data_IF_963917765526
#
_entry.id   IF_963917765526
#
_cell.length_a   1.000
_cell.length_b   1.000
_cell.length_c   1.000
_cell.angle_alpha   90.00
_cell.angle_beta   90.00
_cell.angle_gamma   90.00
#
_symmetry.space_group_name_H-M   'P 1'
#
loop_
_entity.id
_entity.type
_entity.pdbx_description
1 polymer ?
#
# COMPACT_ATOMS: atom_id res chain seq x y z
N UNK A 1 -0.62 -32.92 -21.73
CA UNK A 1 -2.02 -33.16 -22.22
C UNK A 1 -2.89 -33.73 -20.43
N UNK A 2 -3.58 -32.97 -20.10
CA UNK A 2 -4.17 -33.45 -18.75
C UNK A 2 -4.91 -34.66 -18.69
N UNK A 3 -4.38 -35.64 -17.87
CA UNK A 3 -4.82 -36.83 -17.81
C UNK A 3 -5.42 -37.45 -16.45
N UNK A 4 -6.70 -37.57 -16.28
CA UNK A 4 -7.83 -38.00 -15.21
C UNK A 4 -7.46 -39.67 -15.28
N UNK A 5 -7.59 -40.06 -13.73
CA UNK A 5 -7.35 -41.74 -13.72
C UNK A 5 -7.83 -41.57 -12.35
N UNK A 6 -8.74 -42.94 -12.04
CA UNK A 6 -9.39 -43.29 -10.71
C UNK A 6 -8.46 -44.40 -10.45
N UNK A 7 -7.88 -44.26 -9.21
CA UNK A 7 -7.41 -44.98 -8.80
C UNK A 7 -7.75 -45.09 -7.24
N UNK A 8 -7.11 -46.48 -6.82
CA UNK A 8 -7.56 -46.92 -5.42
C UNK A 8 -6.32 -46.87 -4.11
N UNK A 9 -6.53 -46.26 -3.62
CA UNK A 9 -5.41 -45.81 -2.76
C UNK A 9 -4.87 -46.75 -1.31
N UNK A 10 -4.34 -47.73 -1.64
CA UNK A 10 -3.99 -48.69 -0.37
C UNK A 10 -3.10 -48.18 0.44
N UNK A 11 -2.70 -47.19 0.53
CA UNK A 11 -1.80 -46.21 1.77
C UNK A 11 -3.00 -46.26 2.82
N UNK A 12 -3.75 -46.46 2.96
CA UNK A 12 -4.58 -45.97 3.78
C UNK A 12 -5.93 -46.62 3.89
N UNK A 13 -6.41 -47.49 4.91
CA UNK A 13 -7.92 -48.19 5.15
C UNK A 13 -8.89 -47.42 5.90
N UNK A 14 -10.18 -47.48 5.87
CA UNK A 14 -11.10 -47.49 7.14
C UNK A 14 -10.69 -48.37 8.02
N UNK A 15 -12.29 -48.32 9.20
CA UNK A 15 -11.99 -49.62 10.31
C UNK A 15 -12.58 -51.06 9.69
N UNK A 16 -13.18 -50.66 8.03
CA UNK A 16 -13.71 -52.00 7.89
C UNK A 16 -12.39 -53.01 6.69
N UNK A 17 -11.34 -52.44 6.68
CA UNK A 17 -10.79 -52.97 5.69
C UNK A 17 -10.76 -52.19 4.62
N UNK A 18 -11.55 -51.28 4.22
CA UNK A 18 -11.97 -50.88 2.54
C UNK A 18 -10.80 -49.61 2.48
N UNK A 19 -10.51 -49.52 1.00
CA UNK A 19 -9.35 -48.61 0.49
C UNK A 19 -10.48 -47.70 -0.46
N UNK A 20 -10.16 -46.55 0.07
CA UNK A 20 -10.49 -45.00 -0.68
C UNK A 20 -9.82 -45.09 -2.19
N UNK A 21 -11.35 -44.74 -2.86
CA UNK A 21 -11.53 -44.55 -4.22
C UNK A 21 -10.54 -42.98 -4.45
N UNK A 22 -9.66 -42.56 -5.42
CA UNK A 22 -9.98 -41.21 -5.50
C UNK A 22 -9.56 -41.06 -7.20
N UNK A 23 -9.48 -39.80 -7.62
CA UNK A 23 -9.27 -38.92 -8.79
C UNK A 23 -8.16 -38.74 -8.75
N UNK A 24 -7.07 -38.79 -9.48
CA UNK A 24 -5.67 -38.64 -9.94
C UNK A 24 -5.88 -37.84 -11.06
N UNK A 25 -5.46 -36.58 -11.05
CA UNK A 25 -5.37 -35.68 -11.89
C UNK A 25 -3.73 -35.26 -12.56
N UNK A 26 -3.41 -35.69 -13.79
CA UNK A 26 -1.81 -35.10 -14.06
C UNK A 26 -1.68 -34.56 -14.94
N UNK A 27 -1.40 -33.02 -15.20
CA UNK A 27 -1.05 -32.04 -15.66
C UNK A 27 0.25 -31.63 -15.98
N UNK A 28 0.76 -31.64 -17.07
CA UNK A 28 2.45 -31.19 -17.21
C UNK A 28 3.33 -32.35 -16.31
N UNK A 29 4.12 -31.40 -15.39
CA UNK A 29 5.14 -32.43 -14.54
C UNK A 29 4.23 -32.23 -12.83
N UNK A 30 2.88 -31.39 -12.62
CA UNK A 30 2.42 -31.70 -11.83
C UNK A 30 1.35 -33.06 -11.93
N UNK A 31 0.74 -33.53 -10.24
CA UNK A 31 0.19 -34.85 -9.71
C UNK A 31 -0.50 -34.06 -8.54
N UNK A 32 -1.67 -34.32 -8.59
CA UNK A 32 -2.74 -34.21 -7.00
C UNK A 32 -3.68 -35.46 -7.52
N UNK A 33 -4.40 -35.65 -6.41
CA UNK A 33 -5.70 -36.46 -6.18
C UNK A 33 -6.46 -35.86 -5.07
N UNK A 34 -7.85 -35.89 -5.45
CA UNK A 34 -9.21 -35.81 -5.31
C UNK A 34 -9.93 -36.98 -4.55
N UNK A 35 -10.06 -37.15 -3.10
CA UNK A 35 -10.63 -38.28 -2.60
C UNK A 35 -12.30 -38.27 -2.80
N UNK A 36 -12.92 -39.27 -3.42
CA UNK A 36 -14.42 -39.64 -3.47
C UNK A 36 -15.11 -39.61 -2.45
N UNK A 37 -14.65 -40.24 -1.26
CA UNK A 37 -14.92 -40.58 0.31
C UNK A 37 -15.76 -41.99 0.29
N UNK A 38 -15.68 -42.16 -1.39
CA UNK A 38 -16.10 -43.53 -1.23
C UNK A 38 -15.26 -45.21 -0.78
N UNK A 39 -15.09 -45.54 -0.66
CA UNK A 39 -14.47 -47.03 -0.12
C UNK A 39 -14.97 -48.32 -0.75
N UNK A 40 -13.69 -49.11 -0.85
CA UNK A 40 -14.22 -50.55 -1.76
C UNK A 40 -13.04 -51.40 -1.05
N UNK A 41 -13.28 -52.81 -1.45
CA UNK A 41 -12.39 -53.79 -1.18
C UNK A 41 -11.27 -53.88 -2.66
N UNK A 42 -10.21 -54.58 -2.38
CA UNK A 42 -9.11 -54.46 -3.65
C UNK A 42 -9.88 -55.42 -4.74
N UNK A 43 -10.46 -56.19 -4.43
CA UNK A 43 -11.03 -57.44 -4.90
C UNK A 43 -12.31 -56.99 -6.10
N UNK A 44 -12.86 -55.72 -5.60
CA UNK A 44 -14.23 -55.35 -5.87
C UNK A 44 -13.96 -54.24 -6.98
N UNK A 45 -12.07 -53.20 -6.99
CA UNK A 45 -11.99 -52.41 -7.33
C UNK A 45 -11.69 -52.72 -8.76
N UNK A 46 -12.19 -52.01 -9.81
CA UNK A 46 -12.10 -52.36 -11.47
C UNK A 46 -11.52 -51.10 -11.97
N UNK A 47 -12.00 -49.56 -11.11
CA UNK A 47 -10.87 -48.68 -11.69
C UNK A 47 -11.09 -47.80 -12.92
N UNK A 48 -12.31 -47.97 -13.72
CA UNK A 48 -12.20 -47.59 -14.97
C UNK A 48 -13.84 -46.59 -15.21
N UNK A 49 -14.17 -45.24 -15.48
CA UNK A 49 -15.24 -44.63 -15.49
C UNK A 49 -16.73 -45.12 -15.78
N UNK A 50 -16.71 -45.81 -16.55
CA UNK A 50 -17.78 -46.62 -17.15
C UNK A 50 -18.27 -47.92 -15.74
N UNK A 51 -17.15 -48.45 -15.11
CA UNK A 51 -17.13 -49.47 -13.91
C UNK A 51 -16.13 -48.85 -13.28
N UNK A 52 -16.40 -48.44 -12.18
CA UNK A 52 -15.32 -48.02 -10.85
C UNK A 52 -15.43 -49.83 -9.89
N UNK A 53 -16.36 -50.03 -9.96
CA UNK A 53 -16.73 -50.98 -8.73
C UNK A 53 -17.62 -52.10 -9.51
N UNK A 54 -17.34 -53.43 -9.36
CA UNK A 54 -17.70 -55.00 -9.71
C UNK A 54 -19.22 -54.55 -8.89
N UNK A 55 -20.20 -55.18 -9.94
CA UNK A 55 -21.83 -55.38 -8.98
C UNK A 55 -21.72 -55.98 -7.91
N UNK A 56 -21.23 -57.26 -7.70
CA UNK A 56 -21.19 -58.08 -6.46
C UNK A 56 -20.92 -57.00 -5.36
N UNK A 57 -20.35 -55.91 -5.52
CA UNK A 57 -19.97 -55.52 -3.99
C UNK A 57 -21.10 -54.27 -3.48
N UNK A 58 -21.35 -54.38 -2.33
CA UNK A 58 -22.69 -53.62 -1.41
C UNK A 58 -22.36 -52.40 -2.26
N UNK A 59 -23.46 -51.75 -2.53
CA UNK A 59 -23.90 -49.94 -3.39
C UNK A 59 -23.34 -49.95 -4.31
N UNK A 60 -22.56 -50.57 -5.60
CA UNK A 60 -21.85 -51.03 -6.59
C UNK A 60 -22.06 -49.67 -7.16
N UNK A 61 -23.74 -49.33 -7.48
CA UNK A 61 -24.39 -48.57 -8.37
C UNK A 61 -24.45 -47.18 -8.04
N UNK A 62 -24.36 -47.21 -6.34
CA UNK A 62 -24.25 -45.78 -6.20
C UNK A 62 -22.96 -45.19 -6.06
N UNK A 63 -22.09 -45.93 -5.64
CA UNK A 63 -20.77 -45.94 -5.97
C UNK A 63 -19.72 -45.05 -7.25
N UNK A 64 -20.09 -46.41 -8.23
CA UNK A 64 -20.17 -46.08 -9.47
C UNK A 64 -20.99 -44.45 -10.24
N UNK A 65 -22.21 -44.52 -9.79
CA UNK A 65 -22.51 -43.31 -10.12
C UNK A 65 -22.15 -42.09 -9.70
N UNK A 66 -21.50 -41.65 -8.41
CA UNK A 66 -21.17 -40.81 -7.70
C UNK A 66 -19.69 -40.47 -8.35
N UNK A 67 -19.01 -41.75 -8.21
CA UNK A 67 -17.37 -41.71 -8.83
C UNK A 67 -17.27 -40.93 -10.39
N UNK A 68 -18.29 -41.52 -11.61
CA UNK A 68 -18.22 -41.47 -12.67
C UNK A 68 -18.55 -39.38 -12.91
N UNK A 69 -19.76 -38.96 -11.77
CA UNK A 69 -20.40 -37.90 -11.79
C UNK A 69 -19.20 -36.79 -11.41
N UNK A 70 -18.31 -37.28 -10.32
CA UNK A 70 -16.91 -35.94 -9.99
C UNK A 70 -16.14 -36.43 -11.26
N UNK A 71 -15.56 -38.03 -11.84
CA UNK A 71 -14.58 -38.13 -12.78
C UNK A 71 -15.74 -36.57 -13.89
N UNK A 72 -16.57 -37.05 -14.35
CA UNK A 72 -16.71 -35.86 -15.45
C UNK A 72 -16.90 -34.38 -15.63
N UNK A 73 -16.89 -34.38 -13.85
CA UNK A 73 -16.88 -32.95 -13.70
C UNK A 73 -15.47 -32.23 -13.34
N UNK A 74 -14.45 -33.21 -13.87
CA UNK A 74 -13.03 -33.00 -13.60
C UNK A 74 -12.76 -32.46 -15.08
N UNK A 75 -13.14 -33.70 -16.02
CA UNK A 75 -13.18 -33.52 -16.73
C UNK A 75 -13.35 -32.46 -18.18
N UNK A 76 -14.67 -31.97 -17.59
CA UNK A 76 -15.50 -30.86 -18.29
C UNK A 76 -14.47 -29.84 -18.20
N UNK A 77 -14.42 -29.79 -16.33
CA UNK A 77 -13.29 -28.54 -16.23
C UNK A 77 -12.08 -28.47 -17.23
N UNK A 78 -11.14 -29.52 -17.16
CA UNK A 78 -10.18 -29.66 -18.12
C UNK A 78 -10.42 -29.28 -19.90
N UNK A 79 -11.50 -29.46 -20.07
CA UNK A 79 -12.12 -29.36 -21.50
C UNK A 79 -12.20 -27.75 -21.63
N UNK A 80 -13.31 -27.41 -20.54
CA UNK A 80 -13.25 -25.82 -20.40
C UNK A 80 -11.68 -24.91 -20.12
N UNK A 81 -10.92 -25.30 -19.23
CA UNK A 81 -9.20 -24.56 -19.16
C UNK A 81 -8.72 -24.78 -20.47
N UNK A 82 -8.76 -26.23 -21.62
CA UNK A 82 -8.41 -25.87 -23.10
C UNK A 82 -8.69 -25.40 -23.88
N UNK A 83 -9.86 -25.21 -24.13
CA UNK A 83 -11.07 -24.21 -24.84
C UNK A 83 -10.62 -22.47 -24.44
N UNK A 84 -10.01 -22.23 -23.16
CA UNK A 84 -9.53 -21.15 -22.76
C UNK A 84 -8.28 -20.84 -23.63
N UNK A 85 -7.30 -21.60 -23.28
CA UNK A 85 -5.94 -22.13 -23.58
C UNK A 85 -5.13 -21.89 -22.52
N UNK A 86 -5.74 -21.78 -21.10
CA UNK A 86 -5.50 -21.47 -19.71
C UNK A 86 -4.91 -23.23 -19.10
N UNK A 87 -5.40 -24.51 -19.97
CA UNK A 87 -4.38 -25.78 -19.79
C UNK A 87 -3.30 -25.89 -19.30
N UNK A 88 -2.22 -25.28 -20.81
CA UNK A 88 -0.91 -25.70 -20.16
C UNK A 88 -0.65 -25.01 -19.64
N UNK A 89 -0.82 -24.19 -18.82
CA UNK A 89 -0.15 -23.22 -17.94
C UNK A 89 -0.95 -23.54 -16.58
N UNK A 90 -1.72 -24.03 -16.25
CA UNK A 90 -2.46 -24.82 -14.76
C UNK A 90 -1.72 -25.99 -14.60
N UNK A 91 -1.73 -26.06 -13.27
CA UNK A 91 -0.97 -27.35 -12.58
C UNK A 91 -2.32 -28.18 -11.96
N UNK A 92 -2.01 -29.41 -11.62
CA UNK A 92 -2.71 -30.56 -11.30
C UNK A 92 -3.71 -30.08 -9.89
N UNK A 93 -3.20 -28.88 -8.89
CA UNK A 93 -3.83 -28.39 -7.98
C UNK A 93 -4.66 -27.79 -8.37
N UNK A 94 -3.85 -26.18 -9.14
CA UNK A 94 -5.16 -25.48 -9.63
C UNK A 94 -6.22 -25.93 -10.71
N UNK A 95 -6.15 -27.21 -11.08
CA UNK A 95 -7.65 -27.39 -11.89
C UNK A 95 -8.51 -28.44 -10.63
N UNK A 96 -7.65 -28.86 -9.60
CA UNK A 96 -8.68 -29.21 -8.66
C UNK A 96 -9.45 -27.98 -7.84
N UNK A 97 -8.48 -27.15 -7.63
CA UNK A 97 -9.22 -26.16 -7.18
C UNK A 97 -10.18 -24.66 -7.61
N UNK A 98 -10.43 -25.18 -9.09
CA UNK A 98 -11.18 -24.90 -10.61
C UNK A 98 -12.38 -25.21 -9.82
N UNK A 99 -11.94 -26.51 -10.19
CA UNK A 99 -13.77 -27.84 -9.59
C UNK A 99 -14.21 -27.40 -8.27
N UNK A 100 -13.42 -27.32 -7.47
CA UNK A 100 -13.88 -26.80 -5.69
C UNK A 100 -14.69 -25.52 -6.41
N UNK A 101 -14.32 -24.58 -6.89
CA UNK A 101 -14.95 -23.24 -7.17
C UNK A 101 -16.51 -23.48 -7.47
N UNK A 102 -16.36 -23.87 -9.00
CA UNK A 102 -17.76 -24.34 -9.48
C UNK A 102 -18.88 -25.08 -9.02
N UNK A 103 -18.36 -26.15 -7.77
CA UNK A 103 -19.10 -27.23 -7.19
C UNK A 103 -19.70 -26.22 -6.32
N UNK A 104 -19.53 -25.12 -5.40
CA UNK A 104 -19.61 -23.93 -4.45
C UNK A 104 -20.52 -22.98 -5.37
N UNK A 105 -21.53 -23.03 -6.13
CA UNK A 105 -22.51 -22.29 -6.66
C UNK A 105 -22.53 -20.95 -6.50
N UNK A 106 -21.73 -20.12 -6.70
CA UNK A 106 -21.25 -18.57 -6.38
C UNK A 106 -20.90 -18.23 -7.50
N UNK A 107 -21.59 -17.30 -8.34
CA UNK A 107 -21.07 -16.71 -10.11
C UNK A 107 -19.72 -16.46 -9.39
N UNK A 108 -18.86 -17.29 -10.22
CA UNK A 108 -17.63 -16.84 -10.36
C UNK A 108 -17.61 -15.68 -11.49
N UNK A 109 -17.71 -14.64 -10.80
CA UNK A 109 -16.90 -13.23 -11.12
C UNK A 109 -15.72 -13.78 -11.07
N UNK A 110 -15.06 -13.70 -12.61
CA UNK A 110 -13.85 -14.30 -12.84
C UNK A 110 -13.00 -12.88 -12.24
N UNK A 111 -12.73 -13.28 -10.83
CA UNK A 111 -12.10 -11.70 -10.04
C UNK A 111 -10.33 -11.85 -10.64
N UNK A 112 -10.48 -10.81 -11.83
CA UNK A 112 -9.31 -10.40 -12.18
C UNK A 112 -8.53 -9.53 -11.43
N UNK A 113 -7.05 -9.91 -11.89
CA UNK A 113 -6.47 -8.24 -11.49
C UNK A 113 -7.16 -6.88 -11.84
N UNK A 114 -7.64 -6.74 -12.70
CA UNK A 114 -7.99 -5.48 -13.06
C UNK A 114 -9.22 -5.21 -12.32
N UNK A 115 -10.80 -5.78 -12.30
CA UNK A 115 -11.71 -5.86 -11.96
C UNK A 115 -11.09 -5.26 -10.23
N UNK A 116 -10.47 -6.04 -9.03
CA UNK A 116 -10.31 -6.30 -7.97
C UNK A 116 -9.24 -4.82 -7.68
N UNK A 117 -8.24 -4.23 -8.90
CA UNK A 117 -7.48 -2.89 -8.79
C UNK A 117 -8.96 -1.86 -8.94
N UNK A 118 -9.72 -1.87 -9.43
CA UNK A 118 -10.75 -1.16 -9.84
C UNK A 118 -11.69 -0.68 -8.64
N UNK A 119 -11.81 -1.60 -7.71
CA UNK A 119 -12.16 -2.29 -6.75
C UNK A 119 -11.77 -1.59 -5.56
N UNK A 120 -10.97 -1.76 -5.61
CA UNK A 120 -9.57 -1.06 -4.50
C UNK A 120 -9.47 0.64 -4.83
N UNK A 121 -9.55 0.90 -5.81
CA UNK A 121 -9.73 2.40 -6.27
C UNK A 121 -11.11 2.79 -5.93
N UNK A 122 -11.82 2.22 -5.94
CA UNK A 122 -13.35 2.68 -5.82
C UNK A 122 -13.26 3.16 -4.33
N UNK A 123 -12.84 2.19 -3.58
CA UNK A 123 -12.76 2.41 -2.17
C UNK A 123 -11.64 3.45 -0.93
N UNK A 124 -10.96 4.09 -2.50
CA UNK A 124 -9.75 5.11 -1.66
C UNK A 124 -10.25 6.27 -1.41
N UNK A 125 -10.43 6.39 0.36
CA UNK A 125 -10.80 7.69 0.76
C UNK A 125 -9.89 8.97 -0.41
N UNK A 126 -8.22 8.90 0.09
CA UNK A 126 -7.42 10.17 -0.24
C UNK A 126 -7.45 10.25 -1.47
N UNK A 127 -7.95 11.25 -2.28
CA UNK A 127 -7.35 11.70 -3.56
C UNK A 127 -6.19 11.14 -4.06
N UNK A 128 -4.93 11.34 -3.74
CA UNK A 128 -3.79 11.11 -3.60
C UNK A 128 -3.26 10.00 -3.13
N UNK A 129 -3.99 8.98 -2.71
CA UNK A 129 -4.07 7.42 -2.61
C UNK A 129 -4.35 6.24 -4.13
N UNK A 130 -5.36 7.17 -4.12
CA UNK A 130 -6.56 6.94 -5.56
C UNK A 130 -5.66 7.14 -6.83
N UNK A 131 -5.06 8.48 -6.93
CA UNK A 131 -4.42 8.68 -8.12
C UNK A 131 -3.05 7.59 -8.23
N UNK A 132 -2.85 7.65 -6.91
CA UNK A 132 -1.18 6.28 -7.18
C UNK A 132 -1.59 5.11 -7.66
N UNK A 133 -2.95 4.34 -7.34
CA UNK A 133 -3.28 3.30 -7.29
C UNK A 133 -3.74 3.15 -9.16
N UNK A 134 -4.31 4.51 -9.94
CA UNK A 134 -4.95 4.84 -10.99
C UNK A 134 -3.97 4.58 -11.75
N UNK A 135 -2.57 5.69 -11.10
CA UNK A 135 -1.13 5.72 -12.20
C UNK A 135 -0.73 3.90 -12.01
N UNK A 136 -0.15 3.32 -11.32
CA UNK A 136 0.08 2.20 -11.02
C UNK A 136 -0.87 1.36 -12.27
N UNK A 137 -2.31 0.81 -12.57
CA UNK A 137 -3.22 0.30 -13.34
C UNK A 137 -2.63 0.74 -14.74
N UNK A 138 -2.63 1.98 -15.00
CA UNK A 138 -2.35 2.72 -16.14
C UNK A 138 -0.97 2.03 -16.52
N UNK A 139 -0.10 2.11 -15.98
CA UNK A 139 1.52 1.83 -16.25
C UNK A 139 1.59 0.32 -16.61
N UNK A 140 0.61 -0.29 -16.02
CA UNK A 140 0.47 -1.76 -15.93
C UNK A 140 -0.11 -2.07 -17.14
N UNK A 141 -1.30 -1.57 -17.51
CA UNK A 141 -2.40 -1.50 -18.75
C UNK A 141 -1.20 -1.31 -20.07
N UNK A 142 -0.62 0.03 -19.64
CA UNK A 142 0.34 0.15 -20.80
C UNK A 142 1.54 -0.80 -21.47
N UNK A 143 2.13 -1.71 -20.23
CA UNK A 143 3.01 -2.50 -20.42
C UNK A 143 2.34 -3.94 -20.71
N UNK A 144 1.37 -4.46 -19.94
CA UNK A 144 0.71 -5.53 -20.95
C UNK A 144 0.33 -5.41 -22.20
N UNK A 145 -0.47 -4.53 -22.82
CA UNK A 145 -1.08 -3.83 -23.62
C UNK A 145 -2.68 -4.45 -23.94
N UNK A 146 -3.00 -4.12 -22.89
CA UNK A 146 -4.83 -5.13 -22.45
C UNK A 146 -5.28 -3.92 -21.25
N UNK A 147 -6.26 -4.18 -20.46
CA UNK A 147 -7.06 -3.62 -20.02
C UNK A 147 -7.27 -4.61 -19.10
N UNK A 148 -7.93 -5.77 -19.63
CA UNK A 148 -8.02 -7.01 -18.44
C UNK A 148 -6.80 -7.92 -18.26
N UNK A 149 -6.36 -7.95 -17.43
CA UNK A 149 -4.95 -8.63 -16.21
C UNK A 149 -5.60 -9.43 -15.78
N UNK A 150 -4.95 -10.33 -15.77
CA UNK A 150 -5.31 -11.82 -14.61
C UNK A 150 -4.59 -11.69 -13.18
N UNK A 151 -4.64 -12.55 -12.37
CA UNK A 151 -3.44 -12.39 -11.30
C UNK A 151 -2.27 -13.25 -11.69
N UNK A 152 -2.96 -14.60 -12.40
CA UNK A 152 -1.60 -15.33 -12.93
C UNK A 152 -0.73 -14.73 -13.74
N UNK A 153 -0.89 -13.67 -14.68
CA UNK A 153 -0.29 -13.18 -15.26
C UNK A 153 1.01 -12.69 -14.90
N UNK A 154 0.90 -12.08 -13.89
CA UNK A 154 1.77 -11.19 -12.85
C UNK A 154 2.55 -11.85 -12.27
N UNK A 155 3.31 -12.75 -12.67
CA UNK A 155 4.26 -13.89 -12.29
C UNK A 155 5.41 -12.94 -11.59
N UNK A 156 6.21 -13.63 -11.11
CA UNK A 156 7.79 -13.09 -10.51
C UNK A 156 8.47 -12.75 -12.14
N UNK A 157 8.26 -13.25 -13.05
CA UNK A 157 9.60 -12.70 -14.63
C UNK A 157 8.46 -11.85 -14.92
N UNK A 158 7.10 -11.53 -14.49
CA UNK A 158 6.05 -10.67 -15.60
C UNK A 158 6.78 -9.31 -14.84
N UNK A 159 6.55 -9.41 -13.53
CA UNK A 159 7.46 -8.08 -12.22
C UNK A 159 8.91 -7.86 -12.80
N UNK A 160 9.43 -8.62 -12.74
CA UNK A 160 11.21 -8.35 -13.31
C UNK A 160 10.91 -7.43 -14.35
N UNK A 161 10.27 -8.17 -15.66
CA UNK A 161 10.24 -7.92 -17.01
C UNK A 161 9.71 -5.91 -16.77
N UNK A 162 8.42 -5.89 -15.59
CA UNK A 162 7.93 -4.72 -16.10
C UNK A 162 9.06 -3.89 -14.81
N UNK A 163 9.47 -3.77 -14.15
CA UNK A 163 10.48 -3.19 -13.40
C UNK A 163 11.81 -2.63 -14.54
N UNK A 164 12.19 -3.53 -15.40
CA UNK A 164 12.98 -2.63 -16.26
C UNK A 164 12.24 -1.94 -17.12
N UNK A 165 10.96 -2.30 -17.79
CA UNK A 165 10.44 -1.58 -18.74
C UNK A 165 9.98 -0.43 -17.92
N UNK A 166 9.71 -0.24 -16.59
CA UNK A 166 9.38 0.93 -15.99
C UNK A 166 10.81 1.65 -16.16
N UNK A 167 12.63 1.14 -15.74
CA UNK A 167 13.24 1.66 -15.43
C UNK A 167 13.62 2.61 -16.67
N UNK A 168 13.46 1.32 -18.53
CA UNK A 168 13.41 2.57 -19.34
C UNK A 168 13.07 3.53 -19.89
N UNK A 169 12.20 4.16 -19.36
CA UNK A 169 11.17 5.33 -19.06
C UNK A 169 11.83 6.37 -17.90
N UNK A 170 12.61 6.26 -17.35
CA UNK A 170 13.07 7.13 -16.50
C UNK A 170 12.36 7.02 -15.35
N UNK A 171 11.86 6.49 -14.44
CA UNK A 171 11.30 5.95 -13.32
C UNK A 171 12.40 6.09 -12.37
N UNK A 172 12.51 6.63 -11.47
CA UNK A 172 13.35 6.64 -10.14
C UNK A 172 13.15 5.00 -9.79
N UNK A 173 14.12 4.87 -8.57
CA UNK A 173 13.96 2.83 -7.81
C UNK A 173 12.45 3.17 -7.16
N UNK A 174 12.18 4.74 -6.60
CA UNK A 174 11.25 5.11 -5.43
C UNK A 174 10.18 5.38 -6.40
N UNK A 175 9.89 5.70 -7.26
CA UNK A 175 8.78 5.46 -8.27
C UNK A 175 8.42 4.20 -8.66
N UNK A 176 9.31 3.57 -9.05
CA UNK A 176 8.87 2.07 -9.50
C UNK A 176 8.37 1.13 -8.34
N UNK A 177 9.19 1.65 -6.91
CA UNK A 177 8.47 1.08 -5.52
C UNK A 177 7.83 1.23 -5.25
N UNK A 178 6.82 2.76 -5.93
CA UNK A 178 5.64 2.96 -5.59
C UNK A 178 4.69 2.08 -6.05
N UNK A 179 4.68 2.04 -7.42
CA UNK A 179 3.61 1.64 -7.93
C UNK A 179 3.70 -0.07 -7.44
N UNK A 180 4.68 -0.83 -7.23
CA UNK A 180 4.69 -2.54 -7.17
C UNK A 180 3.92 -2.27 -5.18
N UNK A 181 3.82 -1.44 -4.86
CA UNK A 181 3.35 -1.26 -3.68
C UNK A 181 2.08 -1.27 -3.80
N UNK A 182 1.73 -0.58 -4.65
CA UNK A 182 0.24 -0.14 -5.40
C UNK A 182 -0.27 -1.93 -5.33
N UNK A 183 0.67 -2.39 -6.80
CA UNK A 183 0.19 -3.94 -7.12
C UNK A 183 0.22 -4.48 -5.75
N UNK A 184 1.22 -4.40 -5.11
CA UNK A 184 0.71 -5.69 -3.82
C UNK A 184 -0.43 -5.55 -2.80
N UNK A 185 -0.60 -4.18 -2.80
CA UNK A 185 -1.56 -4.04 -1.90
C UNK A 185 -3.07 -5.21 -2.08
N UNK A 186 -3.52 -4.76 -3.80
CA UNK A 186 -4.79 -5.79 -4.14
C UNK A 186 -4.08 -6.93 -4.19
N UNK A 187 -3.04 -7.39 -4.08
CA UNK A 187 -3.21 -9.12 -3.92
C UNK A 187 -3.01 -9.59 -2.72
N UNK A 188 -2.67 -8.95 -1.83
CA UNK A 188 -2.84 -8.87 -0.33
C UNK A 188 -4.38 -8.32 0.14
N UNK A 189 -5.46 -7.52 -0.86
CA UNK A 189 -6.37 -7.54 -0.32
C UNK A 189 -7.44 -8.60 -0.67
N UNK A 190 -6.79 -9.29 -1.82
CA UNK A 190 -7.62 -10.70 -2.88
C UNK A 190 -7.03 -11.87 -1.92
N UNK A 191 -6.00 -11.65 -1.73
CA UNK A 191 -5.83 -13.61 -0.79
C UNK A 191 -6.69 -13.16 0.59
N UNK A 192 -6.38 -11.87 1.02
CA UNK A 192 -7.37 -11.62 2.49
C UNK A 192 -8.78 -12.18 2.58
N UNK A 193 -9.55 -11.65 1.19
CA UNK A 193 -11.04 -11.75 0.88
C UNK A 193 -11.06 -13.32 0.40
N UNK A 194 -10.36 -14.18 0.60
CA UNK A 194 -10.25 -15.65 -0.05
C UNK A 194 -10.93 -15.58 -1.38
N UNK A 195 -10.58 -14.65 -2.47
CA UNK A 195 -10.74 -14.40 -3.84
C UNK A 195 -9.27 -15.06 -4.44
N UNK A 196 -8.65 -15.18 -3.84
CA UNK A 196 -6.95 -15.43 -4.26
C UNK A 196 -6.40 -16.94 -3.55
N UNK A 197 -5.97 -17.49 -4.23
CA UNK A 197 -4.71 -18.29 -3.09
C UNK A 197 -3.50 -17.71 -3.53
N UNK A 198 -2.85 -17.90 -1.65
CA UNK A 198 -1.73 -17.48 -1.49
C UNK A 198 -0.22 -17.94 -2.61
N UNK A 199 -0.79 -19.30 -3.54
CA UNK A 199 0.32 -19.93 -4.09
C UNK A 199 0.70 -19.11 -5.43
N UNK A 200 -0.21 -18.58 -5.76
CA UNK A 200 -0.03 -17.27 -7.32
C UNK A 200 0.48 -16.15 -6.55
N UNK A 201 0.97 -15.72 -5.14
CA UNK A 201 1.56 -14.29 -4.86
C UNK A 201 3.25 -13.93 -5.49
N UNK A 202 3.40 -13.31 -6.15
CA UNK A 202 4.47 -12.95 -6.62
C UNK A 202 5.41 -12.13 -5.69
N UNK A 203 5.25 -11.62 -5.01
CA UNK A 203 5.91 -11.12 -3.98
C UNK A 203 6.85 -11.69 -2.82
N UNK A 204 6.83 -12.98 -2.76
CA UNK A 204 7.56 -14.14 -2.13
C UNK A 204 8.84 -13.91 -2.30
N UNK A 205 9.13 -14.00 -3.78
CA UNK A 205 10.48 -13.65 -4.42
C UNK A 205 10.40 -11.92 -5.24
N UNK A 206 9.24 -11.35 -5.46
CA UNK A 206 9.82 -10.33 -6.08
C UNK A 206 9.92 -9.00 -4.77
N UNK A 207 11.30 -8.83 -4.54
CA UNK A 207 11.69 -7.65 -3.51
C UNK A 207 11.33 -6.87 -4.27
N UNK A 208 10.94 -5.20 -3.22
CA UNK A 208 10.51 -4.42 -4.18
C UNK A 208 11.38 -3.33 -3.57
N UNK A 209 12.63 -2.74 -4.42
CA UNK A 209 13.62 -1.86 -4.10
C UNK A 209 13.07 -0.74 -3.67
N UNK A 210 14.15 -0.19 -2.76
CA UNK A 210 13.83 1.20 -2.26
C UNK A 210 15.75 1.86 -2.27
N UNK A 211 15.85 3.18 -2.89
CA UNK A 211 16.60 3.91 -2.80
C UNK A 211 16.75 4.44 -1.52
N UNK A 212 17.69 4.94 -0.96
CA UNK A 212 17.68 6.42 0.11
C UNK A 212 18.09 7.15 -0.62
N UNK A 213 17.34 8.04 -0.74
CA UNK A 213 17.99 9.65 -0.83
C UNK A 213 18.02 10.57 0.41
N UNK A 214 19.09 11.21 0.36
CA UNK A 214 19.50 12.12 1.45
C UNK A 214 18.62 13.29 1.73
N UNK A 215 18.26 13.67 2.71
CA UNK A 215 17.45 14.81 3.26
C UNK A 215 18.14 16.18 3.26
N UNK A 216 17.86 16.91 2.31
CA UNK A 216 18.48 17.82 2.10
C UNK A 216 17.86 18.66 3.13
N UNK A 217 18.22 20.11 3.68
CA UNK A 217 18.28 20.88 4.53
C UNK A 217 18.58 22.33 4.56
N UNK A 218 18.63 22.89 4.79
CA UNK A 218 19.31 24.73 4.98
C UNK A 218 19.84 24.59 6.25
N UNK A 219 20.94 25.17 6.02
CA UNK A 219 22.16 25.25 7.08
C UNK A 219 22.11 26.69 7.57
N UNK A 220 22.60 27.19 8.50
CA UNK A 220 22.57 28.30 9.70
C UNK A 220 22.95 29.24 8.81
N UNK A 221 23.79 29.15 7.96
CA UNK A 221 23.73 30.55 7.02
C UNK A 221 22.68 30.58 5.82
N UNK A 222 22.56 29.48 5.12
CA UNK A 222 21.25 29.63 3.91
C UNK A 222 20.05 30.41 4.35
N UNK A 223 19.76 30.00 6.03
CA UNK A 223 18.41 30.61 6.58
C UNK A 223 18.78 31.91 7.17
N UNK A 224 19.56 32.31 7.15
CA UNK A 224 20.27 33.49 7.82
C UNK A 224 20.22 34.36 6.33
N UNK A 225 20.69 34.44 5.06
CA UNK A 225 20.81 34.61 3.60
C UNK A 225 19.15 34.65 2.91
N UNK A 226 18.23 33.80 3.43
CA UNK A 226 16.81 33.73 3.19
C UNK A 226 16.21 34.92 4.11
N UNK A 227 16.38 34.78 4.94
CA UNK A 227 16.06 36.07 5.87
C UNK A 227 16.23 37.57 5.88
N UNK A 228 17.29 37.88 4.99
CA UNK A 228 17.81 38.73 4.49
C UNK A 228 17.40 39.25 3.10
N UNK A 229 16.89 38.38 2.78
CA UNK A 229 16.71 38.71 1.51
C UNK A 229 15.01 40.06 1.47
N UNK A 230 15.05 40.68 0.43
CA UNK A 230 14.26 41.79 0.60
C UNK A 230 13.26 41.59 -0.39
N UNK A 231 12.36 40.93 0.04
CA UNK A 231 10.93 40.53 -1.21
C UNK A 231 9.61 40.69 -1.02
N UNK A 232 9.13 41.03 -1.89
CA UNK A 232 8.01 42.05 -2.09
C UNK A 232 6.57 41.06 -2.55
N UNK A 233 5.57 41.11 -2.56
CA UNK A 233 3.85 40.68 -3.06
C UNK A 233 4.17 39.19 -2.68
N UNK A 234 3.97 38.52 -3.37
CA UNK A 234 3.79 36.58 -3.33
C UNK A 234 5.31 35.98 -3.01
N UNK A 235 6.13 36.87 -3.51
CA UNK A 235 7.65 35.93 -2.73
C UNK A 235 7.87 35.94 -1.32
N UNK A 236 7.52 37.43 -1.04
CA UNK A 236 6.99 37.35 0.79
C UNK A 236 6.56 36.40 1.20
N UNK A 237 5.11 36.09 0.41
CA UNK A 237 4.34 35.29 1.09
C UNK A 237 4.64 34.05 0.84
N UNK A 238 5.14 33.27 -0.03
CA UNK A 238 6.29 32.07 -0.33
C UNK A 238 6.79 32.27 1.14
N UNK A 239 7.96 32.80 1.10
CA UNK A 239 9.23 32.92 2.31
C UNK A 239 8.84 33.28 3.84
N UNK A 240 7.72 33.55 4.01
CA UNK A 240 6.73 33.87 5.46
C UNK A 240 5.86 32.57 5.41
N UNK A 241 5.69 31.71 4.46
CA UNK A 241 4.77 30.48 4.91
C UNK A 241 5.89 29.56 4.69
N UNK A 242 6.97 29.55 4.33
CA UNK A 242 8.01 27.82 4.55
C UNK A 242 8.27 28.68 5.88
N UNK A 243 8.95 29.88 6.11
CA UNK A 243 9.14 30.53 7.80
C UNK A 243 8.39 29.94 8.76
N UNK A 244 7.45 30.18 8.81
CA UNK A 244 5.92 30.15 9.36
C UNK A 244 5.93 28.55 9.64
N UNK A 245 5.99 27.53 8.43
CA UNK A 245 6.13 26.16 9.09
C UNK A 245 7.38 25.39 9.88
N UNK A 246 8.84 26.30 9.53
CA UNK A 246 9.97 26.22 10.95
C UNK A 246 9.54 26.76 11.97
N UNK A 247 8.80 27.92 12.39
CA UNK A 247 8.41 28.38 13.80
C UNK A 247 7.59 27.70 14.10
N UNK A 248 6.87 26.50 13.47
CA UNK A 248 5.71 25.91 14.27
C UNK A 248 6.64 24.27 14.09
N UNK A 249 7.91 24.42 14.44
CA UNK A 249 8.06 22.70 14.72
C UNK A 249 8.22 22.18 13.07
N UNK A 250 8.67 22.62 11.91
CA UNK A 250 8.76 22.14 10.51
C UNK A 250 7.10 21.46 10.43
N UNK A 251 5.62 22.16 10.66
CA UNK A 251 4.77 21.64 10.60
C UNK A 251 4.66 21.35 8.78
N UNK A 252 3.79 20.74 8.41
CA UNK A 252 3.59 20.52 7.15
C UNK A 252 2.70 21.11 6.42
N UNK A 253 2.92 21.79 5.12
CA UNK A 253 2.29 22.97 4.51
C UNK A 253 1.42 22.53 4.48
N UNK A 254 0.42 21.02 4.07
CA UNK A 254 -1.14 20.70 4.63
C UNK A 254 -1.80 21.06 5.52
N UNK A 255 -1.30 20.95 6.39
CA UNK A 255 -1.75 20.93 8.24
C UNK A 255 -1.09 22.08 8.32
N UNK A 256 -0.61 23.30 7.69
CA UNK A 256 -0.40 24.68 8.65
C UNK A 256 -1.45 25.48 7.15
N UNK A 257 -1.85 25.33 6.14
CA UNK A 257 -2.73 25.90 5.42
C UNK A 257 -4.07 26.01 5.78
N UNK A 258 -4.46 24.69 6.55
CA UNK A 258 -5.75 24.72 6.98
C UNK A 258 -5.80 24.64 8.53
N UNK A 259 -4.94 25.08 9.21
CA UNK A 259 -5.31 25.32 10.23
C UNK A 259 -6.04 26.23 11.30
N UNK A 260 -7.47 25.66 12.26
CA UNK A 260 -7.81 26.60 12.85
C UNK A 260 -7.23 27.59 13.51
N UNK A 261 -8.06 28.58 14.17
CA UNK A 261 -7.34 29.74 15.41
C UNK A 261 -6.98 29.28 15.78
N UNK A 262 -5.77 29.66 16.89
CA UNK A 262 -5.13 29.62 18.06
C UNK A 262 -6.09 29.87 18.98
N UNK A 263 -6.09 29.09 20.11
CA UNK A 263 -6.68 29.15 21.54
C UNK A 263 -6.42 31.20 21.90
N UNK A 264 -6.80 31.50 22.32
CA UNK A 264 -6.74 32.79 23.29
C UNK A 264 -5.34 33.06 24.21
N UNK A 265 -4.76 31.80 24.28
CA UNK A 265 -3.41 31.80 24.73
C UNK A 265 -2.55 31.42 23.92
N UNK A 266 -2.27 31.63 22.74
CA UNK A 266 -1.12 31.80 21.48
C UNK A 266 -1.58 29.83 21.33
N UNK A 267 -2.00 29.23 21.72
CA UNK A 267 -1.31 27.92 21.29
C UNK A 267 -2.67 27.11 20.07
N UNK A 268 -1.86 26.05 19.08
CA UNK A 268 -2.37 25.52 18.16
C UNK A 268 -2.63 24.02 18.81
N UNK A 269 -4.30 23.84 18.90
CA UNK A 269 -3.98 22.17 19.16
C UNK A 269 -4.96 21.76 17.93
N UNK A 270 -4.10 21.08 17.25
CA UNK A 270 -4.20 20.00 16.02
C UNK A 270 -3.74 18.54 15.78
N UNK A 271 -4.93 17.87 14.67
CA UNK A 271 -4.39 16.01 14.38
C UNK A 271 -3.72 16.49 12.70
N UNK A 272 -3.31 16.07 12.53
CA UNK A 272 -2.39 16.08 11.14
C UNK A 272 -3.72 15.34 10.11
N UNK A 273 -3.73 15.95 9.56
CA UNK A 273 -4.50 15.56 8.16
C UNK A 273 -4.26 14.25 7.75
N UNK A 274 -3.14 13.83 7.26
CA UNK A 274 -2.57 12.36 6.99
C UNK A 274 -2.93 11.37 7.47
N UNK A 275 -3.24 11.46 8.95
CA UNK A 275 -3.27 10.43 10.23
C UNK A 275 -4.86 10.83 11.12
N UNK A 276 -5.40 12.03 10.55
CA UNK A 276 -6.43 12.06 11.11
C UNK A 276 -7.64 10.92 11.35
N UNK A 277 -7.77 9.88 10.11
CA UNK A 277 -8.65 8.79 10.64
C UNK A 277 -7.96 7.60 11.66
N UNK A 278 -6.92 7.42 11.95
CA UNK A 278 -6.37 6.78 13.46
C UNK A 278 -6.96 7.29 14.26
N UNK A 279 -7.31 8.17 14.42
CA UNK A 279 -7.59 9.10 16.12
C UNK A 279 -6.56 9.53 16.65
N UNK A 280 -5.31 9.54 15.84
CA UNK A 280 -3.74 10.50 16.72
C UNK A 280 -4.30 11.14 17.53
N UNK A 281 -3.21 11.04 18.78
CA UNK A 281 -3.17 12.84 19.75
C UNK A 281 -2.98 13.22 19.22
N UNK A 282 -3.98 14.48 19.93
CA UNK A 282 -3.58 15.98 19.13
C UNK A 282 -2.39 16.85 19.32
N UNK A 283 -1.70 17.02 18.70
CA UNK A 283 -0.39 17.71 18.86
C UNK A 283 -0.61 19.29 19.75
N UNK A 284 0.14 20.13 20.36
CA UNK A 284 0.10 21.10 21.14
C UNK A 284 1.60 21.91 20.68
N UNK A 285 1.36 23.09 19.68
CA UNK A 285 2.52 24.23 19.69
C UNK A 285 2.00 25.58 20.19
N UNK A 286 2.92 26.09 21.34
CA UNK A 286 2.64 27.38 21.20
C UNK A 286 2.93 28.26 20.35
N UNK A 287 2.11 29.16 20.06
CA UNK A 287 2.96 30.13 18.62
C UNK A 287 4.18 31.13 19.57
N UNK A 288 5.59 30.95 18.95
CA UNK A 288 6.20 31.95 19.21
C UNK A 288 6.27 33.15 18.57
N UNK A 289 7.12 34.54 19.31
CA UNK A 289 6.81 35.55 19.02
C UNK A 289 7.04 35.99 17.26
N UNK A 290 8.01 35.70 16.33
CA UNK A 290 8.26 35.49 14.96
C UNK A 290 7.40 34.39 14.06
N UNK A 291 6.52 33.44 14.96
CA UNK A 291 5.62 32.83 14.09
C UNK A 291 3.97 33.90 14.06
N UNK A 292 3.59 34.32 15.11
CA UNK A 292 2.75 35.06 15.72
C UNK A 292 3.43 36.74 14.39
N UNK A 293 4.05 36.80 14.49
CA UNK A 293 4.35 38.26 13.25
C UNK A 293 4.24 38.01 12.30
N UNK A 294 4.41 37.18 11.57
CA UNK A 294 3.93 36.52 10.16
C UNK A 294 1.90 36.31 10.44
N UNK A 295 1.88 35.36 11.41
CA UNK A 295 0.41 34.89 11.26
C UNK A 295 -0.32 36.27 11.26
N UNK A 296 -0.05 37.09 11.94
CA UNK A 296 -0.75 38.50 12.34
C UNK A 296 -0.81 39.45 10.61
N UNK A 297 -0.01 39.14 10.09
CA UNK A 297 0.06 39.82 8.13
C UNK A 297 -0.50 39.23 7.81
N UNK A 298 -1.27 37.77 8.02
CA UNK A 298 -1.95 37.02 6.93
C UNK A 298 -2.96 36.19 7.57
N UNK A 299 -3.68 36.96 8.81
CA UNK A 299 -4.63 36.56 9.85
C UNK A 299 -5.90 36.29 8.96
N UNK A 300 -6.26 35.14 9.24
CA UNK A 300 -7.92 34.56 8.58
C UNK A 300 -9.18 34.93 9.49
N UNK A 301 -10.12 35.26 8.68
CA UNK A 301 -11.41 34.66 9.42
C UNK A 301 -11.78 34.14 10.33
N UNK A 302 -11.84 32.29 9.52
CA UNK A 302 -12.48 31.58 10.08
C UNK A 302 -11.44 30.31 10.45
N UNK A 303 -9.76 30.83 9.84
CA UNK A 303 -8.80 29.65 9.72
C UNK A 303 -7.49 30.27 10.21
N UNK A 304 -6.32 29.94 10.48
CA UNK A 304 -4.85 30.54 11.49
C UNK A 304 -4.77 31.86 10.29
N UNK A 305 -4.65 31.27 8.93
CA UNK A 305 -4.25 32.60 7.54
C UNK A 305 -5.17 32.43 6.50
N UNK A 306 -5.76 33.48 6.07
CA UNK A 306 -6.98 33.74 5.46
C UNK A 306 -6.18 32.48 3.81
N UNK A 307 -5.61 32.45 3.71
CA UNK A 307 -5.06 31.54 2.59
C UNK A 307 -6.10 30.50 2.25
N UNK A 308 -6.89 29.64 3.39
CA UNK A 308 -7.88 28.60 2.77
C UNK A 308 -9.20 29.31 2.25
N UNK A 309 -9.54 30.40 2.97
CA UNK A 309 -10.84 31.08 2.98
C UNK A 309 -10.29 31.50 1.60
N UNK A 310 -9.30 31.56 0.87
CA UNK A 310 -9.63 32.67 -0.93
C UNK A 310 -8.91 31.78 -1.92
N UNK A 311 -8.05 30.77 -1.67
CA UNK A 311 -7.76 29.43 -2.46
C UNK A 311 -7.66 28.20 -2.31
N UNK A 312 -7.86 27.46 -3.47
CA UNK A 312 -7.59 25.90 -3.21
C UNK A 312 -6.42 25.85 -3.01
N UNK A 313 -6.34 24.51 -2.21
CA UNK A 313 -5.08 24.28 -1.71
C UNK A 313 -3.77 23.90 -2.87
N UNK A 314 -4.17 23.03 -3.82
CA UNK A 314 -3.08 22.05 -4.55
C UNK A 314 -2.78 23.61 -5.18
N UNK A 315 -3.73 24.60 -5.72
CA UNK A 315 -3.45 26.11 -6.58
C UNK A 315 -2.54 26.87 -5.85
N UNK A 316 -2.35 26.61 -4.65
CA UNK A 316 -1.78 27.93 -3.61
C UNK A 316 -0.23 26.74 -3.67
N UNK A 317 -0.33 25.76 -3.44
CA UNK A 317 1.33 24.84 -2.68
C UNK A 317 1.81 24.83 -4.29
N UNK A 318 1.19 25.16 -5.80
CA UNK A 318 2.14 25.19 -6.97
C UNK A 318 2.60 26.48 -7.13
N UNK A 319 1.84 27.67 -6.84
CA UNK A 319 2.49 28.65 -7.06
C UNK A 319 3.61 29.27 -5.91
N UNK A 320 3.41 28.80 -4.75
CA UNK A 320 4.10 29.11 -3.54
C UNK A 320 5.14 28.14 -3.60
N UNK A 321 5.15 26.89 -4.41
CA UNK A 321 6.62 26.06 -4.47
C UNK A 321 7.28 26.65 -5.30
N UNK A 322 6.98 27.40 -7.08
CA UNK A 322 7.39 28.05 -8.05
C UNK A 322 8.25 29.02 -7.63
N UNK A 323 7.78 29.62 -6.46
CA UNK A 323 8.08 31.50 -5.93
C UNK A 323 9.28 30.84 -4.90
N UNK A 324 9.47 29.48 -4.54
CA UNK A 324 9.80 29.42 -3.50
C UNK A 324 11.32 28.81 -3.84
N UNK A 325 11.06 28.24 -5.44
CA UNK A 325 12.25 27.52 -5.85
C UNK A 325 13.34 28.92 -6.74
N UNK A 326 12.10 29.96 -6.79
CA UNK A 326 13.06 31.04 -7.80
C UNK A 326 13.18 32.06 -6.80
N UNK A 327 13.12 32.07 -5.37
CA UNK A 327 13.88 32.56 -3.94
C UNK A 327 14.95 32.07 -3.84
N UNK A 328 15.06 30.17 -3.83
CA UNK A 328 16.18 29.79 -3.81
C UNK A 328 17.64 29.91 -4.16
N UNK A 329 16.84 30.42 -5.53
CA UNK A 329 18.02 30.64 -6.38
C UNK A 329 18.97 31.73 -6.40
N UNK A 330 18.49 33.07 -5.88
CA UNK A 330 18.88 34.08 -5.05
C UNK A 330 19.50 33.56 -3.79
N UNK A 331 19.92 32.79 -3.40
CA UNK A 331 20.92 32.15 -2.44
C UNK A 331 21.48 30.76 -2.76
N UNK A 332 21.77 30.41 -4.14
CA UNK A 332 22.06 29.10 -4.64
C UNK A 332 21.79 28.09 -3.67
N UNK A 333 20.16 27.99 -3.97
CA UNK A 333 20.26 26.69 -3.20
C UNK A 333 18.74 26.43 -3.77
N UNK A 334 18.19 25.26 -4.01
CA UNK A 334 16.84 24.52 -4.00
C UNK A 334 16.13 24.49 -3.12
N UNK A 335 15.31 25.32 -2.84
CA UNK A 335 14.42 25.48 -2.03
C UNK A 335 12.80 25.00 -2.41
N UNK A 336 12.59 24.04 -1.40
CA UNK A 336 11.14 23.24 -1.34
C UNK A 336 9.87 23.49 0.28
N UNK A 337 9.22 23.39 0.59
CA UNK A 337 8.04 23.50 1.68
C UNK A 337 8.73 23.01 2.20
N UNK A 338 9.03 21.33 2.21
CA UNK A 338 9.29 20.38 3.31
C UNK A 338 10.72 20.30 3.97
N UNK A 339 11.46 21.34 3.44
CA UNK A 339 13.03 21.53 3.58
C UNK A 339 13.08 22.30 5.51
N UNK A 340 12.05 22.96 5.21
CA UNK A 340 11.76 23.59 6.57
C UNK A 340 11.56 22.79 7.75
N UNK A 341 10.84 21.49 7.55
CA UNK A 341 10.32 20.62 8.66
C UNK A 341 12.14 20.02 8.53
N UNK A 342 12.93 19.45 7.97
CA UNK A 342 14.01 19.13 8.16
C UNK A 342 15.09 19.96 8.58
N UNK A 343 15.00 21.07 7.95
CA UNK A 343 16.29 23.02 9.08
C UNK A 343 15.98 22.05 10.07
N UNK A 344 14.46 22.48 10.80
CA UNK A 344 13.91 22.53 12.00
C UNK A 344 14.37 21.84 12.77
N UNK A 345 14.41 19.65 12.09
CA UNK A 345 14.43 18.62 12.57
C UNK A 345 16.14 18.20 12.92
N UNK A 346 16.82 18.69 11.92
CA UNK A 346 18.41 19.07 11.69
C UNK A 346 18.83 19.39 12.69
N UNK A 347 18.41 21.38 12.89
CA UNK A 347 18.61 22.24 13.75
C UNK A 347 18.49 21.68 15.12
N UNK A 348 17.15 21.24 15.17
CA UNK A 348 17.24 20.39 17.28
C UNK A 348 17.90 19.23 17.29
N UNK A 349 18.31 18.47 16.81
CA UNK A 349 19.63 17.50 16.61
C UNK A 349 20.34 17.79 17.27
N UNK A 350 21.17 19.05 16.17
CA UNK A 350 22.38 19.57 16.33
C UNK A 350 22.97 20.32 17.33
N UNK A 351 21.42 21.16 18.30
CA UNK A 351 21.67 21.76 19.96
C UNK A 351 21.26 20.54 20.77
N UNK A 352 20.85 19.57 20.49
CA UNK A 352 21.13 17.88 21.85
C UNK A 352 19.66 18.03 22.06
N UNK A 353 18.44 18.60 21.20
CA UNK A 353 17.31 18.29 21.66
C UNK A 353 16.80 16.73 21.31
N UNK A 354 16.44 16.00 22.54
CA UNK A 354 16.66 14.31 22.70
C UNK A 354 15.39 13.87 21.44
N UNK A 355 15.70 12.74 20.88
CA UNK A 355 14.64 12.61 19.25
C UNK A 355 13.54 12.13 19.49
N UNK A 356 13.07 11.59 21.12
CA UNK A 356 11.74 11.29 21.43
C UNK A 356 11.01 13.31 21.29
N UNK A 357 11.25 13.80 21.92
CA UNK A 357 11.15 15.81 21.80
C UNK A 357 10.77 15.55 20.25
N UNK A 358 11.89 15.72 19.53
CA UNK A 358 11.92 16.33 17.87
C UNK A 358 11.06 15.35 17.27
N UNK A 359 10.50 14.11 17.27
CA UNK A 359 9.56 12.77 17.21
C UNK A 359 8.09 13.18 17.07
N UNK A 360 8.12 13.78 18.97
CA UNK A 360 6.67 14.30 18.91
C UNK A 360 6.24 15.52 18.15
N UNK A 361 7.59 16.72 18.93
CA UNK A 361 7.13 17.60 18.10
C UNK A 361 6.85 18.18 16.51
N UNK A 362 7.56 17.03 15.86
CA UNK A 362 7.03 16.78 14.56
C UNK A 362 5.61 15.85 14.15
N UNK A 363 5.09 15.28 15.46
CA UNK A 363 3.99 14.55 15.08
C UNK A 363 4.17 13.44 14.72
N UNK A 364 5.15 12.27 14.29
CA UNK A 364 5.49 11.06 14.34
C UNK A 364 4.55 10.30 15.77
N UNK A 365 3.89 9.26 15.03
CA UNK A 365 3.33 8.09 15.96
C UNK A 365 4.18 7.48 16.69
N UNK A 366 3.54 7.16 18.20
CA UNK A 366 4.32 6.66 19.51
C UNK A 366 5.08 5.28 18.54
N UNK A 367 5.85 4.63 18.97
CA UNK A 367 6.91 3.54 18.28
C UNK A 367 6.55 2.39 18.96
N UNK A 368 6.29 2.89 20.57
CA UNK A 368 6.00 1.77 21.52
C UNK A 368 4.58 2.18 22.41
N UNK A 369 4.69 0.33 23.01
CA UNK A 369 3.15 0.45 23.90
C UNK A 369 3.27 1.39 24.67
N UNK A 370 4.51 1.62 25.52
CA UNK A 370 4.67 2.41 26.54
C UNK A 370 4.15 4.22 26.32
N UNK A 371 4.81 4.22 25.29
CA UNK A 371 4.61 5.61 24.76
C UNK A 371 2.97 5.85 24.56
N UNK A 372 2.46 4.81 23.89
CA UNK A 372 0.94 5.27 23.29
C UNK A 372 0.28 4.91 24.73
N UNK A 373 0.42 3.91 25.41
CA UNK A 373 -0.39 3.79 26.62
C UNK A 373 -0.40 3.88 28.08
N UNK A 374 0.91 4.45 28.44
CA UNK A 374 1.47 4.77 30.22
C UNK A 374 2.20 6.26 30.06
N UNK A 375 2.31 6.55 28.91
CA UNK A 375 3.68 7.97 29.26
C UNK A 375 2.56 9.06 28.52
N UNK A 376 1.99 10.09 29.28
CA UNK A 376 1.56 11.48 28.39
C UNK A 376 2.57 12.20 28.26
N UNK A 377 3.07 12.54 27.11
CA UNK A 377 4.03 13.45 26.60
C UNK A 377 3.54 15.00 26.94
N UNK A 378 4.79 15.06 27.77
CA UNK A 378 4.97 17.13 28.13
C UNK A 378 5.09 18.10 26.78
N UNK A 379 4.03 18.61 26.36
CA UNK A 379 3.92 19.12 25.21
C UNK A 379 5.28 20.46 25.43
N UNK A 380 5.35 21.25 27.03
CA UNK A 380 6.18 21.97 26.89
C UNK A 380 7.52 22.18 26.46
N UNK A 381 8.16 20.59 26.61
CA UNK A 381 9.02 19.94 26.38
C UNK A 381 9.11 20.31 24.97
N UNK A 382 8.49 20.35 24.07
CA UNK A 382 8.27 20.13 22.23
C UNK A 382 8.14 21.69 22.15
N UNK A 383 7.99 22.29 23.06
CA UNK A 383 7.57 24.32 23.04
C UNK A 383 8.72 24.87 23.61
N UNK A 384 9.42 24.53 24.52
CA UNK A 384 11.07 24.47 24.58
C UNK A 384 12.07 24.40 23.63
N UNK A 385 11.98 23.48 23.50
CA UNK A 385 13.22 22.66 22.17
C UNK A 385 12.90 23.75 20.93
N UNK A 386 11.27 24.08 20.69
CA UNK A 386 11.17 24.86 19.88
C UNK A 386 12.14 26.34 19.80
N UNK A 387 11.52 26.99 20.93
CA UNK A 387 12.13 28.00 21.35
C UNK A 387 13.72 28.42 21.28
N UNK A 388 14.47 27.21 21.69
CA UNK A 388 15.70 27.32 21.23
C UNK A 388 16.36 27.04 20.07
N UNK A 389 15.51 26.14 19.11
CA UNK A 389 15.87 26.40 17.39
C UNK A 389 15.71 27.71 17.01
N UNK A 390 14.55 28.44 17.80
CA UNK A 390 14.83 29.73 17.14
C UNK A 390 15.98 30.34 17.63
N UNK A 391 16.09 30.38 19.03
CA UNK A 391 17.39 31.16 19.55
C UNK A 391 18.53 30.96 18.94
N UNK A 392 18.53 29.72 18.12
CA UNK A 392 19.88 29.32 17.67
C UNK A 392 20.16 29.79 16.32
N UNK A 393 18.53 29.81 15.55
CA UNK A 393 18.64 30.67 13.96
C UNK A 393 19.00 31.88 14.16
N UNK A 394 18.85 32.55 15.29
CA UNK A 394 19.07 33.77 15.61
C UNK A 394 20.40 34.58 16.56
N UNK A 395 21.35 33.91 16.77
CA UNK A 395 22.39 33.56 17.23
C UNK A 395 22.20 34.12 19.11
N UNK A 396 21.12 34.01 19.41
CA UNK A 396 20.80 34.15 20.69
C UNK A 396 21.06 32.81 21.94
N UNK A 397 21.45 31.51 21.74
CA UNK A 397 22.44 31.07 22.32
C UNK A 397 23.67 30.81 22.82
#
# INVERSE_FOLDING_TARGET
MAKLTIILDKRTHNTQGLFPIKIQICNAESSTSVSTRMFVSEKAFVGTPEKVVDKSFPNASAINARVKQMYLEYMNAITELDYAGKLQRSTAASIKDYVKRKGNQEEIDETTFSSEMDRYISTCRADKTRQGYEYARDMLGKYMKKNTIYFDELSYPTLVAFDRWLEQRGLSINSRGAIFRYIRSVFNAAIKADKLSPSVYPFRKFTIKKAYKEKEFLSLADMQALLSLELKGMQKTARDFFLLSFYLCGVNPTDLFHFPKADKKGNLVFVRQKIAHTEPMPIHLHIQPEAQEIIDRYAGKEHLLYFAERYEYETFRRKMSKLLEDIGKQIDRHIYFYMARYTWATFADNIGVPHDVISKALGHSDKSTAEKYYISFNWDRANSANRQVIDYLFGKM
#
